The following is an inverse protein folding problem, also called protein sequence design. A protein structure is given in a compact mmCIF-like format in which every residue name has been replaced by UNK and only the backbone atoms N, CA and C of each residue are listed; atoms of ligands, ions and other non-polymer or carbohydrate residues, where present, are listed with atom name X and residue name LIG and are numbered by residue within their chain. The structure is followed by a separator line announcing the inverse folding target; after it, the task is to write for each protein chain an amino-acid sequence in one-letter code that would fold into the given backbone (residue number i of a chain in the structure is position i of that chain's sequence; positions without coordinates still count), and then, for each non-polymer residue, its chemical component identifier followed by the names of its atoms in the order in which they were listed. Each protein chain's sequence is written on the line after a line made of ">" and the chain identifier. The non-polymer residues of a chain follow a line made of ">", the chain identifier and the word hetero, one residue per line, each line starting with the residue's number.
data_IF_420758815599
#
_entry.id   IF_420758815599
#
_cell.length_a   1.000
_cell.length_b   1.000
_cell.length_c   1.000
_cell.angle_alpha   90.00
_cell.angle_beta   90.00
_cell.angle_gamma   90.00
#
_symmetry.space_group_name_H-M   'P 1'
#
loop_
_entity.id
_entity.type
_entity.pdbx_description
1 polymer ?
#
# COMPACT_ATOMS: atom_id res chain seq x y z
N UNK A 1 24.25 -16.68 1.39
CA UNK A 1 23.14 -17.70 1.10
C UNK A 1 21.97 -16.55 1.74
N UNK A 2 20.92 -15.87 0.74
CA UNK A 2 20.01 -15.23 1.27
C UNK A 2 18.45 -15.71 1.13
N UNK A 3 17.78 -17.32 1.13
CA UNK A 3 16.97 -17.80 0.79
C UNK A 3 15.42 -17.06 1.17
N UNK A 4 14.94 -15.84 0.40
CA UNK A 4 13.58 -15.44 0.68
C UNK A 4 12.99 -14.65 -0.44
N UNK A 5 13.23 -16.19 -1.00
CA UNK A 5 12.73 -15.86 -2.56
C UNK A 5 10.94 -16.30 -2.94
N UNK A 6 10.55 -15.96 -2.00
CA UNK A 6 8.92 -15.39 -2.02
C UNK A 6 8.63 -14.28 -1.07
N UNK A 7 8.86 -13.21 -1.06
CA UNK A 7 8.65 -11.91 -0.51
C UNK A 7 8.56 -10.99 -2.35
N UNK A 8 7.01 -10.87 -2.57
CA UNK A 8 6.63 -9.77 -3.80
C UNK A 8 7.49 -8.59 -3.44
N UNK A 9 7.83 -7.93 -4.87
CA UNK A 9 8.42 -6.97 -4.68
C UNK A 9 7.45 -5.74 -4.81
N UNK A 10 8.32 -4.51 -3.72
CA UNK A 10 7.46 -3.26 -3.72
C UNK A 10 8.32 -2.39 -5.07
N UNK A 11 7.84 -1.80 -6.13
CA UNK A 11 7.90 -1.23 -6.56
C UNK A 11 7.35 -0.03 -7.07
N UNK A 12 8.28 1.14 -7.49
CA UNK A 12 8.00 2.71 -7.72
C UNK A 12 7.85 2.79 -9.00
N UNK A 13 6.96 3.46 -9.85
CA UNK A 13 6.78 4.09 -10.99
C UNK A 13 6.09 5.24 -11.34
N UNK A 14 6.53 6.49 -11.47
CA UNK A 14 5.98 7.59 -11.78
C UNK A 14 5.19 7.32 -12.72
N UNK A 15 5.00 6.86 -13.98
CA UNK A 15 3.84 6.48 -14.47
C UNK A 15 2.91 5.49 -14.33
N UNK A 16 2.98 4.85 -12.65
CA UNK A 16 1.88 3.70 -12.74
C UNK A 16 1.79 4.63 -10.76
N UNK A 17 -0.13 4.53 -10.70
CA UNK A 17 -0.15 4.95 -9.46
C UNK A 17 0.49 6.57 -8.88
N UNK A 18 1.11 7.72 -10.20
CA UNK A 18 1.95 8.77 -9.87
C UNK A 18 3.26 8.51 -8.57
N UNK A 19 3.45 7.40 -8.96
CA UNK A 19 5.08 6.93 -8.12
C UNK A 19 4.68 6.85 -6.80
N UNK A 20 3.47 6.38 -6.69
CA UNK A 20 3.18 5.41 -5.21
C UNK A 20 3.93 4.26 -5.06
N UNK A 21 5.06 3.75 -4.38
CA UNK A 21 5.22 2.03 -3.81
C UNK A 21 3.79 1.14 -3.29
N UNK A 22 3.68 0.41 -4.55
CA UNK A 22 2.83 -0.74 -5.08
C UNK A 22 3.68 -1.91 -5.04
N UNK A 23 2.43 -3.02 -5.19
CA UNK A 23 3.01 -4.30 -5.55
C UNK A 23 3.22 -4.74 -6.44
N UNK A 24 4.74 -5.21 -7.07
CA UNK A 24 4.81 -5.59 -8.42
C UNK A 24 3.88 -6.04 -8.92
N UNK A 25 3.79 -6.20 -10.36
CA UNK A 25 2.45 -6.77 -11.24
C UNK A 25 1.14 -6.47 -10.69
N UNK A 26 0.69 -5.28 -9.86
CA UNK A 26 -0.49 -4.88 -9.86
C UNK A 26 -0.71 -3.40 -9.18
N UNK A 27 -1.61 -2.92 -9.34
CA UNK A 27 -2.09 -1.72 -9.03
C UNK A 27 -2.07 -1.57 -7.70
N UNK A 28 -2.10 -2.39 -6.84
CA UNK A 28 -2.08 -1.84 -5.46
C UNK A 28 -1.33 -1.63 -4.34
N UNK A 29 -1.41 -0.19 -3.76
CA UNK A 29 -0.40 0.52 -3.35
C UNK A 29 -0.38 0.28 -1.95
N UNK A 30 0.90 0.41 -1.55
CA UNK A 30 1.08 -0.21 0.23
C UNK A 30 0.11 0.90 1.10
N UNK A 31 0.20 2.35 0.41
CA UNK A 31 -1.09 3.01 1.48
C UNK A 31 -2.23 1.98 1.57
N UNK A 32 -2.95 1.63 0.24
CA UNK A 32 -4.25 0.74 0.52
C UNK A 32 -4.33 -0.43 1.67
N UNK A 33 -3.35 -1.13 1.19
CA UNK A 33 -2.71 -2.04 2.40
C UNK A 33 -2.68 -1.43 3.68
N UNK A 34 -1.89 -0.39 3.99
CA UNK A 34 -2.17 -0.09 5.38
C UNK A 34 -3.40 0.94 6.15
N UNK A 35 -4.35 0.88 4.65
CA UNK A 35 -5.53 1.77 5.57
C UNK A 35 -5.98 1.11 6.20
N UNK A 36 -6.59 -0.79 4.68
CA UNK A 36 -7.25 -1.69 5.60
C UNK A 36 -7.13 -2.41 6.85
N UNK A 37 -5.61 -2.64 6.63
CA UNK A 37 -4.47 -3.33 8.24
C UNK A 37 -5.00 -2.08 9.21
N UNK A 38 -4.26 -1.42 9.02
CA UNK A 38 -4.03 -0.31 10.83
C UNK A 38 -5.56 0.76 10.93
N UNK A 39 -6.14 0.88 10.05
CA UNK A 39 -6.72 1.89 10.19
C UNK A 39 -8.45 1.30 10.07
N UNK A 40 -9.04 0.48 9.23
CA UNK A 40 -9.79 -0.11 9.27
C UNK A 40 -10.23 -1.71 10.12
N UNK A 41 -8.78 -1.51 10.91
CA UNK A 41 -8.81 -3.64 11.85
C UNK A 41 -8.92 -4.87 11.01
N UNK A 42 -8.43 -4.55 9.63
CA UNK A 42 -8.76 -6.26 8.57
C UNK A 42 -7.33 -6.96 9.02
N UNK A 43 -7.56 -8.32 9.41
CA UNK A 43 -6.54 -8.97 9.20
C UNK A 43 -5.53 -9.06 8.06
N UNK A 44 -4.70 -9.45 8.09
CA UNK A 44 -3.98 -9.79 6.79
C UNK A 44 -4.24 -10.52 5.92
N UNK A 45 -4.98 -11.75 6.43
CA UNK A 45 -5.73 -12.65 5.79
C UNK A 45 -7.20 -11.49 4.94
N UNK A 46 -7.95 -11.33 5.66
CA UNK A 46 -8.70 -10.31 4.57
C UNK A 46 -8.42 -9.04 4.07
N UNK A 47 -7.72 -8.72 4.32
CA UNK A 47 -7.02 -7.91 2.99
C UNK A 47 -6.48 -8.73 1.93
N UNK A 48 -5.45 -9.97 2.21
CA UNK A 48 -5.65 -10.18 1.02
C UNK A 48 -7.07 -10.61 -0.10
N UNK A 49 -7.31 -11.25 0.62
CA UNK A 49 -9.13 -11.52 0.05
C UNK A 49 -9.56 -9.98 -0.67
N UNK A 50 -9.50 -9.37 0.20
CA UNK A 50 -10.19 -7.90 -0.45
C UNK A 50 -9.67 -7.54 -1.79
N UNK A 51 -8.09 -7.67 -2.09
CA UNK A 51 -7.42 -6.92 -2.93
C UNK A 51 -7.44 -8.48 -4.09
N UNK A 52 -7.77 -9.45 -3.58
CA UNK A 52 -7.28 -10.89 -4.49
C UNK A 52 -5.65 -10.70 -4.53
N UNK A 53 -4.79 -10.56 -3.28
CA UNK A 53 -3.49 -10.56 -3.69
C UNK A 53 -3.09 -11.80 -2.45
N UNK A 54 -1.63 -12.07 -2.90
CA UNK A 54 -1.28 -13.07 -1.84
C UNK A 54 -1.12 -12.78 -0.38
N UNK A 55 -1.21 -13.61 0.84
CA UNK A 55 -0.62 -12.87 1.77
C UNK A 55 0.49 -12.54 2.10
N UNK A 56 1.59 -13.91 1.31
CA UNK A 56 2.84 -12.40 1.15
C UNK A 56 3.12 -11.54 0.63
N UNK A 57 2.42 -11.13 -0.48
CA UNK A 57 2.40 -9.83 -1.07
C UNK A 57 1.83 -8.25 -0.04
N UNK A 58 0.92 -8.60 0.65
CA UNK A 58 0.64 -7.97 2.33
C UNK A 58 1.28 -7.88 3.16
N UNK A 59 2.39 -8.77 3.61
CA UNK A 59 3.37 -8.55 3.76
C UNK A 59 4.20 -8.29 4.07
N UNK A 60 4.51 -8.11 2.58
CA UNK A 60 5.89 -7.24 2.19
C UNK A 60 5.51 -6.33 2.03
N UNK A 61 4.12 -5.50 1.80
CA UNK A 61 3.96 -4.11 1.81
C UNK A 61 3.46 -3.48 2.97
N UNK A 62 3.07 -3.94 4.39
CA UNK A 62 3.50 -4.40 5.36
C UNK A 62 4.74 -4.00 5.98
N UNK A 63 5.60 -4.71 5.71
CA UNK A 63 7.30 -4.50 5.64
C UNK A 63 7.92 -3.33 5.22
N UNK A 64 7.31 -3.01 4.19
CA UNK A 64 8.08 -1.67 3.53
C UNK A 64 7.54 -0.59 3.99
N UNK A 65 6.13 -0.72 4.70
CA UNK A 65 5.54 0.01 5.55
C UNK A 65 6.16 0.50 6.71
N UNK A 66 6.44 -0.39 7.25
CA UNK A 66 7.62 -0.38 8.95
C UNK A 66 8.77 0.16 8.51
N UNK A 67 9.31 -0.19 7.22
CA UNK A 67 10.72 0.50 7.08
C UNK A 67 10.46 1.84 6.95
N UNK A 68 9.50 2.16 5.83
CA UNK A 68 8.93 3.45 5.23
C UNK A 68 8.04 4.90 5.98
N UNK A 69 7.83 4.66 7.20
CA UNK A 69 6.31 4.67 7.68
C UNK A 69 5.91 6.30 7.23
N UNK A 70 6.86 7.07 7.64
CA UNK A 70 7.03 8.34 6.96
C UNK A 70 6.35 9.30 5.94
N UNK A 71 7.20 8.21 4.80
CA UNK A 71 6.67 7.91 3.38
C UNK A 71 5.08 8.09 3.14
N UNK A 72 4.94 6.74 3.42
CA UNK A 72 3.32 6.40 3.80
C UNK A 72 2.28 7.09 4.08
N UNK A 73 2.42 7.77 5.45
CA UNK A 73 1.83 8.75 6.01
C UNK A 73 2.14 9.93 5.35
N UNK A 74 2.72 10.47 4.51
CA UNK A 74 2.84 11.50 3.82
C UNK A 74 2.35 11.39 3.00
N UNK A 75 1.91 10.49 2.07
CA UNK A 75 0.85 9.96 0.94
C UNK A 75 -0.69 9.70 1.31
N UNK A 76 -1.09 9.66 2.18
CA UNK A 76 -2.39 9.41 3.10
C UNK A 76 -2.64 10.67 3.40
N UNK A 77 -1.76 11.95 3.69
CA UNK A 77 -2.28 13.02 4.17
C UNK A 77 -2.46 14.01 2.61
N UNK A 78 -1.60 13.62 1.67
CA UNK A 78 -1.53 14.10 0.92
C UNK A 78 -3.14 13.25 -0.51
N UNK A 79 -3.44 12.58 0.03
CA UNK A 79 -4.60 11.87 -0.30
C UNK A 79 -5.76 12.37 0.14
N UNK A 80 -5.93 12.27 1.56
CA UNK A 80 -7.47 12.83 2.16
C UNK A 80 -7.53 14.53 1.67
N UNK A 81 -6.35 15.03 1.60
CA UNK A 81 -6.44 16.53 1.06
C UNK A 81 -6.83 16.67 -0.12
N UNK A 82 -6.56 15.90 -1.15
CA UNK A 82 -6.48 16.25 -1.93
C UNK A 82 -8.39 15.07 -2.47
N UNK A 83 -8.74 14.45 -1.66
CA UNK A 83 -10.21 13.88 -1.79
C UNK A 83 -10.75 15.33 -0.90
N UNK A 84 -10.55 15.92 -0.13
CA UNK A 84 -11.44 17.01 0.98
C UNK A 84 -11.26 18.44 -0.08
N UNK A 85 -10.44 18.54 -1.11
CA UNK A 85 -10.56 19.62 -1.93
C UNK A 85 -11.17 19.06 -3.14
N UNK A 86 -11.55 18.19 -3.73
CA UNK A 86 -12.64 17.61 -4.13
C UNK A 86 -13.97 17.88 -3.46
N UNK A 87 -14.62 17.60 -2.76
CA UNK A 87 -15.44 17.52 -1.71
C UNK A 87 -16.22 19.46 -1.62
N UNK A 88 -14.96 19.92 -1.42
CA UNK A 88 -15.07 21.49 -1.40
C UNK A 88 -15.32 22.03 -2.41
N UNK A 89 -15.37 21.64 -4.11
CA UNK A 89 -14.79 22.14 -5.30
C UNK A 89 -15.86 21.68 -5.79
N UNK A 90 -17.42 21.54 -5.05
CA UNK A 90 -18.40 20.90 -5.74
C UNK A 90 -19.36 22.35 -5.55
#
# INVERSE_FOLDING_TARGET
>A
MALLESTSRIVKDQSVCGGSPRIEGTRIRVMDVVEKYEFLEYSPNEVAEAFAISLAQVFSALAYYYEHPEEIKEEMRAHEEFIEKLRHGQ
#
